data_IF_625279565952
#
_entry.id   IF_625279565952
#
_cell.length_a   1.000
_cell.length_b   1.000
_cell.length_c   1.000
_cell.angle_alpha   90.00
_cell.angle_beta   90.00
_cell.angle_gamma   90.00
#
_symmetry.space_group_name_H-M   'P 1'
#
loop_
_entity.id
_entity.type
_entity.pdbx_description
1 polymer ?
#
# COMPACT_ATOMS: atom_id res chain seq x y z
N UNK A 1 -22.14 79.45 40.43
CA UNK A 1 -23.06 79.16 39.55
C UNK A 1 -22.77 77.72 39.07
N UNK A 2 -24.01 76.67 39.39
CA UNK A 2 -24.34 75.49 38.84
C UNK A 2 -23.10 74.29 38.97
N UNK A 3 -23.29 73.70 40.19
CA UNK A 3 -23.10 72.41 40.50
C UNK A 3 -23.14 71.66 39.69
N UNK A 4 -22.20 70.23 39.55
CA UNK A 4 -22.53 68.84 39.12
C UNK A 4 -22.40 68.30 39.84
N UNK A 5 -23.57 67.67 39.98
CA UNK A 5 -23.25 65.90 40.70
C UNK A 5 -22.78 64.69 40.16
N UNK A 6 -22.24 64.10 41.21
CA UNK A 6 -21.21 62.99 40.95
C UNK A 6 -22.29 61.48 41.23
N UNK A 7 -22.69 61.39 40.54
CA UNK A 7 -22.82 59.88 40.30
C UNK A 7 -22.01 58.76 40.77
N UNK A 8 -21.69 57.75 41.85
CA UNK A 8 -21.37 56.82 41.81
C UNK A 8 -21.75 55.90 41.31
N UNK A 9 -21.57 55.15 40.12
CA UNK A 9 -21.87 53.95 39.77
C UNK A 9 -21.10 52.63 40.46
N UNK A 10 -21.88 51.91 41.17
CA UNK A 10 -21.05 50.55 41.78
C UNK A 10 -21.36 49.60 40.18
N UNK A 11 -19.82 49.34 40.02
CA UNK A 11 -19.39 48.03 38.70
C UNK A 11 -19.33 46.81 39.79
N UNK A 12 -20.36 45.96 39.84
CA UNK A 12 -20.41 44.66 40.29
C UNK A 12 -19.67 43.69 39.07
N UNK A 13 -18.33 43.35 39.67
CA UNK A 13 -17.53 42.57 38.67
C UNK A 13 -18.23 40.97 39.18
N UNK A 14 -19.10 40.75 38.38
CA UNK A 14 -19.14 39.05 37.93
C UNK A 14 -17.84 38.67 37.46
N UNK A 15 -17.12 37.52 38.53
CA UNK A 15 -16.52 36.60 38.30
C UNK A 15 -16.95 35.37 37.27
N UNK A 16 -17.13 35.43 36.18
CA UNK A 16 -17.35 34.59 35.33
C UNK A 16 -16.10 33.57 35.38
N UNK A 17 -16.50 32.24 35.98
CA UNK A 17 -15.77 31.71 36.04
C UNK A 17 -16.09 30.73 34.39
N UNK A 18 -14.78 31.31 33.68
CA UNK A 18 -14.69 30.50 32.51
C UNK A 18 -14.21 29.07 32.61
N UNK A 19 -14.85 28.01 32.86
CA UNK A 19 -14.43 26.91 32.39
C UNK A 19 -14.23 26.87 31.15
N UNK A 20 -12.46 26.30 31.59
CA UNK A 20 -12.17 26.06 30.12
C UNK A 20 -12.69 25.04 29.79
N UNK A 21 -13.09 24.21 28.36
CA UNK A 21 -13.51 23.04 28.14
C UNK A 21 -12.14 21.92 28.76
N UNK A 22 -12.52 21.52 29.47
CA UNK A 22 -11.21 20.32 29.45
C UNK A 22 -11.58 19.63 28.11
N UNK A 23 -10.35 19.57 27.58
CA UNK A 23 -9.88 18.98 26.46
C UNK A 23 -9.93 17.29 27.12
N UNK A 24 -10.76 16.50 26.94
CA UNK A 24 -10.88 15.19 27.71
C UNK A 24 -10.81 14.36 26.35
N UNK A 25 -10.19 14.22 25.61
CA UNK A 25 -9.92 13.02 24.58
C UNK A 25 -9.04 12.34 25.20
N UNK A 26 -9.55 11.94 26.15
CA UNK A 26 -8.79 10.58 27.02
C UNK A 26 -8.58 9.16 25.73
N UNK A 27 -7.32 8.76 25.14
CA UNK A 27 -7.69 7.92 24.17
C UNK A 27 -8.57 6.72 24.86
N UNK A 28 -9.24 6.48 24.10
CA UNK A 28 -10.40 5.55 23.93
C UNK A 28 -9.89 4.34 24.18
N UNK A 29 -10.21 3.55 25.48
CA UNK A 29 -9.71 2.06 25.95
C UNK A 29 -10.43 1.12 24.73
N UNK A 30 -9.77 0.64 24.45
CA UNK A 30 -9.67 -0.14 23.19
C UNK A 30 -9.27 -1.71 23.37
N UNK A 31 -8.87 -2.29 25.26
CA UNK A 31 -8.35 -2.98 25.65
C UNK A 31 -9.73 -4.48 25.17
N UNK A 32 -8.98 -5.67 24.54
CA UNK A 32 -9.90 -7.00 24.55
C UNK A 32 -11.00 -7.31 25.08
N UNK A 33 -11.66 -6.58 25.84
CA UNK A 33 -12.71 -7.07 27.07
C UNK A 33 -13.31 -5.51 27.28
N UNK A 34 -12.98 -4.78 26.66
CA UNK A 34 -14.31 -3.16 26.18
C UNK A 34 -14.49 -3.02 25.02
N UNK A 35 -13.94 -4.24 23.65
CA UNK A 35 -14.50 -3.92 22.76
C UNK A 35 -15.61 -5.15 22.25
N UNK A 36 -16.93 -4.83 22.02
CA UNK A 36 -18.10 -6.11 22.07
C UNK A 36 -17.46 -6.44 20.73
N UNK A 37 -18.25 -7.91 20.77
CA UNK A 37 -18.00 -9.12 20.05
C UNK A 37 -18.44 -8.83 18.66
N UNK A 38 -20.00 -8.03 19.00
CA UNK A 38 -20.37 -7.22 17.74
C UNK A 38 -20.72 -5.74 18.16
N UNK A 39 -20.81 -4.91 17.17
CA UNK A 39 -21.32 -3.74 17.33
C UNK A 39 -22.96 -3.05 18.35
N UNK A 40 -22.58 -2.60 18.91
CA UNK A 40 -23.90 -2.25 19.78
C UNK A 40 -24.95 -1.94 18.85
N UNK A 41 -24.67 -0.91 18.09
CA UNK A 41 -25.37 -0.70 17.26
C UNK A 41 -24.59 -0.62 15.50
N UNK A 42 -25.29 -1.07 14.75
CA UNK A 42 -24.91 -0.87 13.29
C UNK A 42 -24.37 0.24 12.98
N UNK A 43 -22.62 -0.06 12.64
CA UNK A 43 -21.96 1.54 12.09
C UNK A 43 -22.02 1.71 10.59
N UNK A 44 -21.48 3.07 10.56
CA UNK A 44 -20.77 3.59 9.56
C UNK A 44 -19.42 3.47 9.61
N UNK A 45 -18.49 2.74 8.56
CA UNK A 45 -17.55 3.01 8.27
C UNK A 45 -16.84 3.45 7.14
N UNK A 46 -16.24 4.31 7.61
CA UNK A 46 -15.42 5.14 6.66
C UNK A 46 -13.88 4.83 5.94
N UNK A 47 -13.57 3.97 4.86
CA UNK A 47 -12.67 3.48 4.48
C UNK A 47 -11.75 4.39 3.87
N UNK A 48 -10.64 4.43 4.18
CA UNK A 48 -9.44 4.86 2.93
C UNK A 48 -8.93 4.32 2.15
N UNK A 49 -9.15 4.25 1.27
CA UNK A 49 -8.10 3.22 0.23
C UNK A 49 -7.07 4.11 -0.07
N UNK A 50 -5.93 2.90 0.03
CA UNK A 50 -4.43 3.89 -0.92
C UNK A 50 -3.77 2.64 -1.71
N UNK A 51 -3.18 2.94 -2.70
CA UNK A 51 -2.84 2.27 -3.66
C UNK A 51 -3.80 1.44 -4.27
N UNK A 52 -4.90 1.30 -4.81
CA UNK A 52 -5.91 0.85 -5.58
C UNK A 52 -6.29 -0.67 -4.86
N UNK A 53 -6.15 -0.57 -3.73
CA UNK A 53 -7.26 -1.69 -2.93
C UNK A 53 -7.97 -2.36 -2.84
N UNK A 54 -8.95 -0.86 -3.23
CA UNK A 54 -10.78 -1.08 -3.00
C UNK A 54 -11.15 -2.07 -4.54
N UNK A 55 -9.71 -1.92 -5.85
CA UNK A 55 -10.22 -2.86 -6.53
C UNK A 55 -10.25 -4.61 -6.30
N UNK A 56 -9.43 -5.25 -5.15
CA UNK A 56 -9.71 -6.49 -5.19
C UNK A 56 -10.73 -6.51 -4.41
N UNK A 57 -11.04 -5.80 -3.06
CA UNK A 57 -11.63 -6.05 -1.82
C UNK A 57 -12.88 -4.87 -1.59
N UNK A 58 -13.37 -4.49 -2.86
CA UNK A 58 -14.74 -3.84 -3.18
C UNK A 58 -15.52 -5.12 -2.43
N UNK A 59 -16.02 -6.14 -3.37
CA UNK A 59 -16.95 -7.15 -3.98
C UNK A 59 -16.70 -7.70 -2.68
N UNK A 60 -15.94 -7.77 -1.62
CA UNK A 60 -15.61 -8.53 -0.25
C UNK A 60 -16.49 -7.83 0.69
N UNK A 61 -16.31 -6.32 1.02
CA UNK A 61 -16.92 -5.39 1.46
C UNK A 61 -18.32 -5.37 1.49
N UNK A 62 -18.63 -5.01 -0.03
CA UNK A 62 -20.27 -5.04 -0.45
C UNK A 62 -20.91 -6.29 -0.15
N UNK A 63 -20.05 -7.17 -0.05
CA UNK A 63 -21.11 -8.21 0.06
C UNK A 63 -21.20 -8.62 1.84
N UNK A 64 -20.34 -8.22 2.20
CA UNK A 64 -20.17 -8.13 3.86
C UNK A 64 -21.47 -7.22 4.75
N UNK A 65 -21.66 -6.05 4.06
CA UNK A 65 -22.32 -5.03 4.22
C UNK A 65 -23.91 -5.86 3.86
N UNK A 66 -23.91 -6.67 2.74
CA UNK A 66 -25.32 -7.42 2.16
C UNK A 66 -26.03 -8.00 3.67
N UNK A 67 -24.70 -9.02 3.57
CA UNK A 67 -25.00 -10.07 4.70
C UNK A 67 -25.13 -9.71 5.72
N UNK A 68 -24.25 -8.98 6.87
CA UNK A 68 -24.30 -8.33 7.71
C UNK A 68 -24.55 -6.67 8.30
N UNK A 69 -25.86 -6.50 7.57
CA UNK A 69 -26.61 -5.32 7.84
C UNK A 69 -26.54 -4.72 9.42
N UNK A 70 -26.62 -5.65 10.75
CA UNK A 70 -26.70 -5.45 11.97
C UNK A 70 -24.99 -4.65 12.30
N UNK A 71 -23.97 -5.28 11.64
CA UNK A 71 -22.49 -4.73 12.18
C UNK A 71 -22.52 -3.77 10.97
N UNK A 72 -22.65 -3.70 9.92
CA UNK A 72 -22.61 -2.22 8.70
C UNK A 72 -23.30 -2.10 8.56
N UNK A 73 -23.72 -0.79 8.53
CA UNK A 73 -25.09 -0.56 7.92
C UNK A 73 -24.41 0.41 6.61
N UNK A 74 -23.60 1.35 6.26
CA UNK A 74 -23.01 1.56 5.31
C UNK A 74 -21.70 2.02 5.61
N UNK A 75 -20.91 2.05 4.06
CA UNK A 75 -19.43 2.32 3.74
C UNK A 75 -19.63 3.22 2.87
N UNK A 76 -18.47 4.09 3.50
CA UNK A 76 -17.95 5.17 2.21
C UNK A 76 -16.64 4.96 2.49
N UNK A 77 -16.29 5.65 1.08
CA UNK A 77 -14.85 5.56 0.11
C UNK A 77 -14.12 6.89 0.10
N UNK A 78 -12.93 7.09 0.91
CA UNK A 78 -12.33 8.06 -0.17
C UNK A 78 -11.08 7.36 0.17
N UNK A 79 -10.10 8.07 -0.94
CA UNK A 79 -8.68 7.92 -1.47
C UNK A 79 -7.35 8.64 -0.37
N UNK A 80 -6.09 8.29 -0.59
CA UNK A 80 -5.14 8.86 -0.45
C UNK A 80 -3.66 8.24 -0.81
N UNK A 81 -3.21 8.94 -0.82
CA UNK A 81 -1.75 8.54 -1.90
C UNK A 81 -1.02 7.65 0.05
N UNK A 82 0.29 7.11 -0.08
CA UNK A 82 0.57 6.50 0.93
C UNK A 82 1.74 7.31 1.78
N UNK A 83 2.25 8.61 1.15
CA UNK A 83 3.03 9.72 1.59
C UNK A 83 2.04 10.65 2.30
N UNK A 84 0.50 10.63 1.77
CA UNK A 84 -0.54 11.56 2.55
C UNK A 84 -1.21 11.23 3.57
N UNK A 85 -0.93 10.08 3.81
CA UNK A 85 -1.36 8.75 4.46
C UNK A 85 -2.06 9.01 5.99
N UNK A 86 -0.66 9.28 7.07
CA UNK A 86 0.16 9.44 8.12
C UNK A 86 -0.59 11.37 8.51
N UNK A 87 -0.60 12.00 7.94
CA UNK A 87 -0.78 13.15 8.19
C UNK A 87 -2.31 13.22 8.21
N UNK A 88 -3.14 12.66 7.22
CA UNK A 88 -4.69 12.38 7.64
C UNK A 88 -5.19 11.85 8.91
N UNK A 89 -4.80 10.70 9.20
CA UNK A 89 -4.67 10.32 10.64
C UNK A 89 -4.39 10.66 11.44
N UNK A 90 -3.47 11.29 11.56
CA UNK A 90 -2.56 12.21 12.50
C UNK A 90 -3.96 13.51 12.69
N UNK A 91 -4.06 14.13 11.82
CA UNK A 91 -5.29 14.81 11.97
C UNK A 91 -6.30 15.16 12.96
N UNK A 92 -6.76 13.87 12.46
CA UNK A 92 -7.84 13.59 13.08
C UNK A 92 -7.71 13.17 14.42
N UNK A 93 -6.67 12.29 14.93
CA UNK A 93 -6.40 11.44 16.20
C UNK A 93 -5.93 12.61 17.06
N UNK A 94 -5.39 14.20 16.50
CA UNK A 94 -4.63 14.95 17.02
C UNK A 94 -6.29 15.95 17.82
N UNK A 95 -7.31 15.97 16.53
CA UNK A 95 -8.57 16.14 17.01
C UNK A 95 -9.55 15.40 18.00
N UNK A 96 -8.41 14.42 18.24
CA UNK A 96 -9.43 13.45 19.54
C UNK A 96 -11.66 13.05 18.64
N UNK A 97 -11.00 13.01 17.53
CA UNK A 97 -12.23 12.51 16.50
C UNK A 97 -11.72 12.19 15.01
N UNK A 98 -11.23 10.25 15.45
CA UNK A 98 -10.97 9.76 14.80
C UNK A 98 -12.32 9.21 13.98
N UNK A 99 -12.50 9.51 12.78
CA UNK A 99 -13.97 9.32 11.72
C UNK A 99 -13.13 7.81 10.88
N UNK A 100 -12.23 7.64 10.35
CA UNK A 100 -11.94 6.91 9.32
C UNK A 100 -11.54 5.55 10.26
N UNK A 101 -12.67 4.57 9.94
CA UNK A 101 -12.50 3.25 10.49
C UNK A 101 -11.54 2.19 9.98
N UNK A 102 -11.05 1.98 8.90
CA UNK A 102 -10.57 1.31 8.48
C UNK A 102 -9.75 2.11 7.08
N UNK A 103 -8.41 1.61 7.33
CA UNK A 103 -7.30 2.09 6.10
C UNK A 103 -7.18 0.62 4.78
N UNK A 104 -6.99 0.35 4.15
CA UNK A 104 -6.80 -0.18 3.32
C UNK A 104 -5.42 0.03 2.44
N UNK A 105 -4.30 -0.57 2.52
CA UNK A 105 -2.98 -0.13 2.06
C UNK A 105 -1.82 -1.14 2.14
N UNK A 106 -1.12 -0.69 1.32
CA UNK A 106 0.18 -1.66 0.65
C UNK A 106 1.48 -1.53 1.98
N UNK A 107 2.55 -2.13 1.80
CA UNK A 107 3.79 -1.97 2.89
C UNK A 107 3.94 -1.25 3.20
N UNK A 108 4.27 0.30 1.89
CA UNK A 108 4.47 1.40 2.55
C UNK A 108 3.54 2.18 3.63
N UNK A 109 1.94 2.19 3.21
CA UNK A 109 1.54 3.36 4.43
C UNK A 109 1.44 2.69 5.54
N UNK A 110 1.34 1.02 5.72
CA UNK A 110 1.71 0.03 6.91
C UNK A 110 3.27 0.59 7.61
N UNK A 111 3.69 0.69 6.87
CA UNK A 111 5.27 0.82 7.37
C UNK A 111 5.11 2.48 7.73
N UNK A 112 4.92 3.29 7.04
CA UNK A 112 4.50 4.91 7.66
C UNK A 112 3.87 4.85 8.58
N UNK A 113 2.58 3.99 9.43
CA UNK A 113 2.01 4.08 10.07
C UNK A 113 2.51 3.55 11.78
N UNK A 114 3.01 2.28 11.37
CA UNK A 114 3.67 1.75 12.34
C UNK A 114 4.89 2.65 12.71
N UNK A 115 5.97 2.96 11.97
CA UNK A 115 6.83 4.06 12.35
C UNK A 115 6.25 5.28 13.58
N UNK A 116 4.95 5.71 13.01
CA UNK A 116 4.23 6.86 13.68
C UNK A 116 3.58 6.35 14.93
N UNK A 117 3.00 5.25 15.41
CA UNK A 117 2.26 4.90 16.68
C UNK A 117 0.56 5.28 15.75
N UNK A 118 0.19 4.88 14.54
CA UNK A 118 -0.94 5.47 14.21
C UNK A 118 -1.99 4.28 14.07
N UNK A 119 -1.76 2.76 14.24
CA UNK A 119 -2.17 1.72 13.78
C UNK A 119 -2.38 0.55 15.39
N UNK A 120 -3.98 0.35 15.57
CA UNK A 120 -4.04 -0.32 16.58
C UNK A 120 -3.38 -1.87 16.61
N UNK A 121 -2.91 -2.17 17.33
CA UNK A 121 -2.27 -3.58 17.35
C UNK A 121 -3.65 -4.66 17.21
N UNK A 122 -3.66 -5.45 15.88
CA UNK A 122 -4.84 -6.25 15.60
C UNK A 122 -4.64 -7.63 16.69
N UNK A 123 -3.12 -7.96 16.56
CA UNK A 123 -2.63 -9.24 17.35
C UNK A 123 -3.03 -9.02 18.88
N UNK A 124 -3.81 -8.64 19.45
CA UNK A 124 -4.68 -8.08 20.97
C UNK A 124 -5.60 -8.86 20.59
N UNK A 125 -6.12 -9.32 19.02
CA UNK A 125 -7.85 -9.42 19.36
C UNK A 125 -7.67 -10.65 17.99
N UNK A 126 -6.47 -11.32 17.80
CA UNK A 126 -6.16 -12.33 17.29
C UNK A 126 -7.25 -13.73 17.19
N UNK A 127 -7.93 -14.10 18.66
CA UNK A 127 -8.71 -15.20 19.08
C UNK A 127 -9.68 -14.69 18.40
N UNK A 128 -10.48 -13.24 17.90
CA UNK A 128 -11.65 -12.86 17.54
C UNK A 128 -11.52 -13.02 16.05
N UNK A 129 -10.47 -13.21 15.38
CA UNK A 129 -10.45 -13.39 13.83
C UNK A 129 -10.06 -14.33 13.36
N UNK A 130 -9.38 -15.50 14.69
CA UNK A 130 -9.30 -16.89 13.61
C UNK A 130 -7.70 -16.70 13.66
N UNK A 131 -6.73 -17.80 13.17
CA UNK A 131 -5.76 -18.00 12.68
C UNK A 131 -6.20 -17.84 10.86
N UNK A 132 -5.86 -17.31 9.94
CA UNK A 132 -5.54 -17.29 8.65
C UNK A 132 -4.77 -18.57 8.00
N UNK A 133 -4.79 -19.13 7.16
CA UNK A 133 -4.00 -20.16 7.21
C UNK A 133 -3.04 -19.66 5.93
N UNK A 134 -2.34 -18.84 5.89
CA UNK A 134 -1.65 -18.07 5.23
C UNK A 134 -1.52 -18.94 4.14
N UNK A 135 -0.45 -18.99 2.89
CA UNK A 135 0.49 -19.04 2.16
C UNK A 135 1.77 -19.09 2.80
N UNK A 136 3.06 -19.39 2.51
CA UNK A 136 3.92 -19.46 3.02
C UNK A 136 4.66 -17.93 3.10
N UNK A 137 4.96 -17.34 1.65
CA UNK A 137 5.73 -16.31 1.64
C UNK A 137 4.34 -14.88 1.72
N UNK A 138 3.50 -15.32 2.12
CA UNK A 138 2.33 -14.12 2.68
C UNK A 138 2.10 -14.11 4.32
N UNK A 139 2.36 -15.32 5.06
CA UNK A 139 2.89 -15.62 6.27
C UNK A 139 4.45 -14.52 6.74
N UNK A 140 5.12 -14.42 5.65
CA UNK A 140 6.29 -13.94 6.46
C UNK A 140 6.39 -12.02 5.47
N UNK A 141 5.07 -11.89 4.85
CA UNK A 141 4.41 -10.59 4.92
C UNK A 141 3.64 -10.02 6.18
N UNK A 142 2.81 -10.94 6.62
CA UNK A 142 1.99 -11.09 7.78
C UNK A 142 2.75 -10.58 9.16
N UNK A 143 4.03 -11.17 9.39
CA UNK A 143 5.41 -10.74 10.09
C UNK A 143 6.02 -9.54 10.21
N UNK A 144 5.88 -8.86 9.13
CA UNK A 144 6.21 -7.53 8.32
C UNK A 144 4.71 -6.28 9.61
N UNK A 145 3.81 -6.49 9.10
CA UNK A 145 2.57 -5.88 10.14
C UNK A 145 3.10 -5.89 11.69
N UNK A 146 3.89 -6.53 12.43
CA UNK A 146 4.52 -6.25 13.53
C UNK A 146 3.17 -6.66 14.38
N UNK A 147 2.35 -7.33 14.21
CA UNK A 147 0.77 -7.10 14.93
C UNK A 147 -0.33 -5.68 14.51
N UNK A 148 0.15 -4.82 13.77
CA UNK A 148 -0.56 -3.30 13.80
C UNK A 148 -1.22 -4.08 12.43
N UNK A 149 -1.72 -4.85 11.54
CA UNK A 149 -2.14 -4.90 10.74
C UNK A 149 -2.62 -6.31 10.16
N UNK A 150 -3.64 -6.91 9.49
CA UNK A 150 -3.88 -7.74 8.87
C UNK A 150 -3.46 -8.04 7.01
N UNK A 151 -2.51 -8.72 7.10
CA UNK A 151 -2.47 -9.05 5.29
C UNK A 151 -4.00 -10.02 4.56
N UNK A 152 -4.30 -9.03 3.61
CA UNK A 152 -5.21 -9.47 2.54
C UNK A 152 -5.38 -9.81 1.21
N UNK A 153 -4.39 -9.12 0.72
CA UNK A 153 -3.84 -9.57 -0.52
C UNK A 153 -2.46 -10.25 -0.37
N UNK A 154 -1.36 -11.12 -1.27
CA UNK A 154 -0.37 -11.34 -1.58
C UNK A 154 0.30 -11.33 -2.95
N UNK A 155 1.23 -11.26 -3.36
CA UNK A 155 1.96 -11.21 -4.42
C UNK A 155 3.54 -11.16 -4.70
N UNK A 156 4.00 -11.70 -5.21
CA UNK A 156 4.85 -11.93 -5.43
C UNK A 156 5.95 -10.19 -6.08
N UNK A 157 5.37 -9.93 -6.70
CA UNK A 157 5.30 -8.29 -7.23
C UNK A 157 6.70 -8.21 -8.07
N UNK A 158 7.68 -7.84 -7.87
CA UNK A 158 8.89 -7.53 -8.93
C UNK A 158 10.11 -7.81 -8.15
N UNK A 159 11.26 -7.30 -8.63
CA UNK A 159 11.32 -5.99 -10.10
C UNK A 159 11.35 -6.59 -11.01
N UNK A 160 10.28 -6.02 -12.21
CA UNK A 160 10.45 -6.70 -13.87
C UNK A 160 10.46 -5.70 -14.39
N UNK A 161 10.93 -5.50 -15.55
CA UNK A 161 10.73 -4.60 -16.50
C UNK A 161 9.38 -4.63 -17.29
N UNK A 162 8.51 -4.20 -17.80
CA UNK A 162 7.76 -4.00 -19.07
C UNK A 162 8.18 -3.23 -19.98
N UNK A 163 8.02 -3.53 -21.18
CA UNK A 163 8.24 -2.87 -22.78
C UNK A 163 7.60 -3.12 -23.73
N UNK A 164 7.76 -2.53 -24.54
CA UNK A 164 7.49 -2.56 -26.16
C UNK A 164 7.91 -3.24 -26.91
N UNK A 165 7.81 -4.08 -27.42
CA UNK A 165 8.43 -4.83 -28.08
C UNK A 165 8.73 -4.55 -29.85
N UNK A 166 8.07 -3.44 -29.84
CA UNK A 166 8.25 -2.63 -31.39
C UNK A 166 9.40 -1.97 -31.44
N UNK A 167 9.65 -1.60 -30.05
CA UNK A 167 10.72 -0.65 -30.00
C UNK A 167 12.25 -0.84 -29.30
N UNK A 168 11.72 -2.07 -28.31
CA UNK A 168 12.68 -2.78 -27.66
C UNK A 168 12.75 -4.18 -28.28
N UNK A 169 13.91 -4.36 -29.04
CA UNK A 169 13.52 -5.84 -29.70
C UNK A 169 14.63 -6.79 -29.05
N UNK A 170 15.45 -6.32 -28.44
CA UNK A 170 16.37 -7.15 -27.47
C UNK A 170 15.70 -6.58 -26.07
N UNK A 171 14.98 -6.54 -25.12
CA UNK A 171 15.05 -6.26 -23.85
C UNK A 171 16.59 -6.38 -23.12
N UNK A 172 16.80 -5.63 -22.05
CA UNK A 172 17.86 -5.81 -21.21
C UNK A 172 17.66 -6.66 -20.53
N UNK A 173 19.43 -8.16 -20.10
CA UNK A 173 19.24 -8.94 -19.61
C UNK A 173 19.44 -8.69 -18.04
N UNK A 174 19.88 -8.55 -17.84
CA UNK A 174 21.22 -7.60 -16.53
C UNK A 174 20.78 -6.38 -16.29
N UNK A 175 21.36 -5.37 -15.09
CA UNK A 175 20.93 -4.33 -14.30
C UNK A 175 22.21 -3.15 -15.39
N UNK A 176 23.28 -3.88 -15.66
CA UNK A 176 24.33 -3.73 -16.53
C UNK A 176 23.74 -3.17 -18.12
N UNK A 177 22.98 -3.93 -18.37
CA UNK A 177 22.58 -3.85 -19.66
C UNK A 177 21.58 -2.90 -19.64
N UNK A 178 20.52 -2.99 -18.69
CA UNK A 178 19.77 -1.45 -18.22
C UNK A 178 20.06 0.01 -18.51
N UNK A 179 21.30 -0.17 -17.66
CA UNK A 179 21.74 1.20 -17.50
C UNK A 179 22.46 1.65 -18.98
N UNK A 180 23.19 0.17 -19.75
CA UNK A 180 23.79 0.73 -20.95
C UNK A 180 22.27 0.69 -22.08
N UNK A 181 21.76 0.27 -22.17
CA UNK A 181 20.06 0.82 -22.81
C UNK A 181 19.68 2.09 -22.68
N UNK A 182 19.74 2.45 -21.23
CA UNK A 182 19.06 4.09 -20.66
C UNK A 182 19.98 4.60 -21.41
N UNK A 183 21.09 5.04 -20.99
CA UNK A 183 22.38 5.80 -21.91
C UNK A 183 22.36 5.96 -23.03
N UNK A 184 22.22 4.96 -24.02
CA UNK A 184 21.92 4.78 -25.49
C UNK A 184 20.68 5.52 -26.21
N UNK A 185 19.58 5.24 -25.15
CA UNK A 185 18.08 5.77 -25.11
C UNK A 185 17.77 6.76 -24.04
N UNK A 186 18.29 7.87 -24.28
CA UNK A 186 18.21 8.82 -22.71
C UNK A 186 16.45 9.09 -22.45
N UNK A 187 16.00 8.93 -21.33
CA UNK A 187 14.21 9.45 -21.13
C UNK A 187 13.70 8.49 -21.52
N UNK A 188 13.67 7.13 -22.18
CA UNK A 188 13.14 6.17 -22.34
C UNK A 188 13.26 5.18 -21.27
N UNK A 189 13.58 4.70 -20.29
CA UNK A 189 13.17 3.83 -18.97
C UNK A 189 12.90 4.99 -17.80
N UNK A 190 11.82 4.23 -17.14
CA UNK A 190 11.14 5.08 -16.48
C UNK A 190 10.70 4.47 -15.54
N UNK A 191 10.70 4.74 -13.84
CA UNK A 191 10.01 3.96 -12.80
C UNK A 191 9.39 5.40 -12.06
N UNK A 192 8.10 4.94 -10.93
CA UNK A 192 7.92 5.86 -10.74
C UNK A 192 8.33 5.87 -8.98
N UNK A 193 8.15 7.26 -8.54
CA UNK A 193 8.73 7.34 -6.80
C UNK A 193 8.28 6.36 -6.15
N UNK A 194 9.63 5.29 -5.35
CA UNK A 194 9.07 4.16 -4.84
C UNK A 194 8.47 4.43 -3.45
N UNK A 195 8.42 5.76 -2.92
CA UNK A 195 6.96 5.75 -1.93
C UNK A 195 5.55 5.78 -2.02
N UNK A 196 5.53 5.77 -3.09
CA UNK A 196 3.54 5.69 -3.92
C UNK A 196 3.95 5.07 -5.14
N UNK A 197 4.58 4.06 -5.44
CA UNK A 197 4.72 3.06 -6.12
C UNK A 197 5.04 1.90 -6.17
N UNK A 198 4.14 0.52 -6.32
CA UNK A 198 4.88 -0.85 -6.26
C UNK A 198 5.71 -1.24 -6.79
N UNK A 199 5.89 -0.85 -8.04
CA UNK A 199 7.03 -1.78 -9.24
C UNK A 199 7.90 -0.26 -8.95
N UNK A 200 8.13 0.80 -8.14
CA UNK A 200 9.11 1.54 -8.17
C UNK A 200 10.09 1.37 -6.81
N UNK A 201 9.12 0.54 -6.00
CA UNK A 201 9.34 -0.10 -4.45
C UNK A 201 10.08 -1.14 -5.06
N UNK A 202 9.72 -2.09 -5.49
CA UNK A 202 10.56 -2.99 -5.79
C UNK A 202 11.67 -3.16 -6.58
N UNK A 203 11.54 -2.13 -7.66
CA UNK A 203 12.70 -1.84 -8.24
C UNK A 203 13.99 -1.44 -7.47
N UNK A 204 13.50 -0.46 -6.22
CA UNK A 204 14.75 -0.11 -5.38
C UNK A 204 15.07 -1.46 -4.57
N UNK A 205 14.56 -2.14 -3.69
CA UNK A 205 14.43 -3.01 -3.08
C UNK A 205 15.06 -4.02 -3.31
N UNK A 206 14.77 -4.57 -4.86
CA UNK A 206 15.57 -5.31 -5.30
C UNK A 206 17.10 -5.34 -5.96
N UNK A 207 17.24 -4.16 -6.20
CA UNK A 207 18.68 -3.59 -6.80
C UNK A 207 19.97 -4.88 -5.79
N UNK A 208 19.32 -4.27 -4.60
CA UNK A 208 20.72 -4.84 -3.85
C UNK A 208 20.82 -6.55 -3.81
N UNK A 209 20.17 -7.26 -4.20
CA UNK A 209 20.07 -8.54 -4.28
C UNK A 209 20.84 -8.81 -5.63
N UNK A 210 20.66 -7.99 -6.08
CA UNK A 210 21.24 -8.33 -8.42
C UNK A 210 22.60 -8.02 -7.40
N UNK A 211 22.53 -6.60 -7.58
CA UNK A 211 24.16 -6.14 -7.56
C UNK A 211 24.70 -6.73 -6.27
N UNK A 212 24.23 -7.66 -5.26
CA UNK A 212 25.29 -8.25 -4.68
C UNK A 212 25.92 -7.10 -3.61
N UNK A 213 25.06 -6.35 -2.91
CA UNK A 213 25.09 -5.15 -1.63
C UNK A 213 25.29 -6.02 -0.75
N UNK A 214 26.34 -5.61 0.09
CA UNK A 214 26.58 -5.94 1.28
C UNK A 214 25.77 -6.49 2.51
N UNK A 215 24.49 -5.78 2.89
CA UNK A 215 23.39 -5.96 3.57
C UNK A 215 21.76 -5.50 2.76
N UNK A 216 21.33 -6.54 2.20
CA UNK A 216 20.25 -5.90 0.99
C UNK A 216 18.74 -5.36 1.92
N UNK A 217 19.18 -5.63 3.48
CA UNK A 217 17.90 -5.16 4.46
C UNK A 217 18.42 -3.58 5.31
N UNK A 218 19.66 -3.26 5.03
CA UNK A 218 20.48 -2.45 5.38
C UNK A 218 20.51 -1.21 3.97
N UNK A 219 19.17 -0.18 4.27
CA UNK A 219 19.73 0.76 3.30
C UNK A 219 20.57 1.56 3.11
N UNK A 220 21.03 2.04 4.59
CA UNK A 220 21.69 2.58 4.90
C UNK A 220 23.61 2.43 4.70
N UNK A 221 23.56 1.43 5.59
CA UNK A 221 25.78 1.00 5.51
C UNK A 221 25.33 -0.26 4.04
N UNK A 222 24.36 -0.75 4.19
CA UNK A 222 24.74 -1.74 3.02
C UNK A 222 24.19 -1.46 1.55
N UNK A 223 23.62 -0.79 0.95
CA UNK A 223 23.32 -0.69 -0.30
C UNK A 223 24.43 0.34 -0.77
N UNK A 224 25.43 0.46 -0.75
CA UNK A 224 26.44 1.17 -1.41
C UNK A 224 26.75 1.23 -3.09
N UNK A 225 26.42 -0.11 -3.28
CA UNK A 225 25.91 -0.58 -5.22
C UNK A 225 25.04 0.09 -5.33
N UNK A 226 23.53 -0.21 -5.04
CA UNK A 226 22.55 0.19 -5.18
C UNK A 226 22.28 1.46 -5.08
N UNK A 227 23.01 2.42 -3.85
CA UNK A 227 23.02 3.57 -4.70
C UNK A 227 23.46 4.45 -5.81
N UNK A 228 25.04 3.98 -5.84
CA UNK A 228 25.22 4.36 -6.74
C UNK A 228 25.41 4.14 -8.34
N UNK A 229 24.64 2.62 -8.33
CA UNK A 229 23.80 2.57 -10.37
C UNK A 229 22.42 3.48 -9.75
N UNK A 230 21.73 4.07 -9.08
CA UNK A 230 20.81 4.67 -9.30
C UNK A 230 21.10 6.19 -9.76
N UNK A 231 22.28 6.58 -8.69
CA UNK A 231 22.52 7.85 -8.83
C UNK A 231 23.27 7.98 -10.45
N UNK A 232 23.79 7.08 -10.95
CA UNK A 232 24.05 6.61 -12.65
C UNK A 232 22.86 6.69 -13.74
N UNK A 233 22.49 5.83 -13.45
CA UNK A 233 20.83 5.57 -14.02
C UNK A 233 20.23 6.89 -13.80
N UNK A 234 20.08 7.51 -13.02
CA UNK A 234 19.39 8.87 -12.96
C UNK A 234 19.39 10.03 -13.99
N UNK A 235 21.12 9.18 -14.62
CA UNK A 235 21.23 10.58 -15.38
C UNK A 235 20.62 10.59 -16.30
N UNK A 236 20.28 9.63 -17.02
CA UNK A 236 19.22 9.43 -18.25
C UNK A 236 17.96 8.97 -18.23
N UNK A 237 17.44 9.25 -16.90
CA UNK A 237 15.75 9.35 -16.73
C UNK A 237 15.90 10.43 -16.65
N UNK A 238 14.43 11.29 -17.52
CA UNK A 238 13.83 12.57 -17.54
C UNK A 238 13.39 13.32 -16.19
N UNK A 239 12.21 11.86 -15.78
CA UNK A 239 11.68 12.22 -14.27
C UNK A 239 11.33 11.40 -13.71
N UNK A 240 10.31 10.93 -12.47
CA UNK A 240 10.04 10.17 -11.95
C UNK A 240 8.80 10.49 -11.54
N UNK A 241 7.57 9.81 -12.39
CA UNK A 241 6.25 10.22 -11.97
C UNK A 241 6.16 9.82 -10.49
N UNK A 242 4.94 10.10 -10.07
CA UNK A 242 4.37 10.32 -8.58
C UNK A 242 3.69 9.01 -8.57
N UNK A 243 3.34 8.34 -9.20
CA UNK A 243 2.40 6.98 -9.18
C UNK A 243 2.77 6.14 -10.38
N UNK A 244 2.26 4.81 -10.53
CA UNK A 244 2.58 4.02 -11.04
C UNK A 244 1.82 3.87 -12.26
N UNK A 245 0.27 4.82 -12.53
CA UNK A 245 -0.66 5.04 -13.33
C UNK A 245 -0.10 5.73 -14.61
N UNK A 246 0.99 6.81 -13.74
CA UNK A 246 1.96 7.62 -14.94
C UNK A 246 2.48 6.90 -16.28
N UNK A 247 3.37 5.84 -15.56
CA UNK A 247 4.56 5.14 -15.79
C UNK A 247 3.73 4.19 -17.06
N UNK A 248 2.07 3.57 -16.86
CA UNK A 248 1.75 3.03 -17.50
C UNK A 248 1.39 3.73 -18.64
N UNK A 249 0.77 5.05 -18.82
CA UNK A 249 0.58 6.07 -19.96
C UNK A 249 1.72 6.28 -19.92
N UNK A 250 2.65 6.33 -19.57
CA UNK A 250 4.23 6.90 -20.85
C UNK A 250 4.91 5.59 -21.63
N UNK A 251 4.26 4.17 -21.15
CA UNK A 251 4.82 3.07 -22.16
C UNK A 251 4.03 3.03 -23.12
N UNK A 252 2.32 3.42 -22.64
CA UNK A 252 1.56 3.07 -23.81
C UNK A 252 1.37 4.30 -25.39
N UNK A 253 1.88 5.43 -24.54
CA UNK A 253 2.12 6.49 -26.07
C UNK A 253 2.97 6.80 -25.78
N UNK A 254 4.16 5.98 -26.08
CA UNK A 254 5.52 5.88 -26.24
C UNK A 254 6.66 6.94 -25.67
N UNK A 255 6.46 7.83 -24.19
CA UNK A 255 7.03 8.37 -23.73
C UNK A 255 7.78 7.71 -23.19
N UNK A 256 7.96 6.32 -22.19
CA UNK A 256 8.89 5.45 -21.96
C UNK A 256 8.76 4.38 -23.10
N UNK A 257 9.56 3.34 -23.10
CA UNK A 257 9.71 2.39 -23.81
C UNK A 257 10.23 1.11 -23.36
N UNK A 258 10.68 1.34 -22.25
CA UNK A 258 10.41 0.50 -21.20
C UNK A 258 10.48 0.87 -19.52
N UNK A 259 9.10 0.15 -18.51
CA UNK A 259 9.36 0.78 -17.08
C UNK A 259 9.80 -0.32 -16.18
N UNK A 260 9.27 -0.27 -15.46
CA UNK A 260 9.82 -0.91 -13.97
C UNK A 260 8.43 -1.24 -14.26
N UNK A 261 7.77 -2.87 -13.62
CA UNK A 261 6.90 -2.82 -13.53
C UNK A 261 6.86 -4.22 -12.38
N UNK A 262 5.36 -5.29 -12.49
CA UNK A 262 5.54 -6.34 -10.75
C UNK A 262 4.26 -6.83 -11.82
N UNK A 263 4.04 -8.15 -11.40
CA UNK A 263 3.07 -9.02 -11.54
C UNK A 263 1.31 -8.54 -11.62
N UNK A 264 1.64 -7.45 -10.65
CA UNK A 264 0.09 -7.05 -10.26
C UNK A 264 0.07 -5.29 -11.05
N UNK A 265 1.09 -5.34 -12.15
CA UNK A 265 1.02 -3.76 -12.84
C UNK A 265 1.05 -4.60 -14.25
N UNK A 266 1.03 -5.53 -14.77
CA UNK A 266 0.95 -6.00 -15.77
C UNK A 266 -0.06 -6.74 -16.81
N UNK A 267 -1.10 -7.61 -16.15
CA UNK A 267 -1.90 -8.45 -16.46
C UNK A 267 -3.15 -7.59 -16.67
N UNK A 268 -3.57 -7.04 -15.61
CA UNK A 268 -4.94 -5.88 -15.73
C UNK A 268 -4.98 -4.85 -16.34
N UNK A 269 -3.41 -4.06 -16.27
CA UNK A 269 -3.44 -3.07 -18.09
C UNK A 269 -3.67 -3.42 -19.39
N UNK A 270 -3.17 -4.45 -19.40
CA UNK A 270 -3.10 -4.58 -20.61
C UNK A 270 -4.38 -5.68 -20.87
N UNK A 271 -5.10 -5.99 -19.60
CA UNK A 271 -6.25 -6.58 -20.29
C UNK A 271 -7.44 -5.26 -20.22
N UNK A 272 -7.22 -4.14 -19.61
CA UNK A 272 -8.21 -2.67 -19.41
C UNK A 272 -7.62 -1.77 -20.69
N UNK A 273 -6.47 -2.05 -21.16
CA UNK A 273 -5.92 -1.53 -22.48
C UNK A 273 -5.49 -0.29 -22.40
N UNK A 274 -5.19 -0.15 -20.77
CA UNK A 274 -4.37 0.73 -20.21
C UNK A 274 -2.89 1.25 -20.83
N UNK A 275 -2.29 -0.32 -21.32
CA UNK A 275 -1.12 -0.20 -22.24
C UNK A 275 -1.25 -1.66 -23.36
N UNK A 276 -0.52 -1.15 -23.96
CA UNK A 276 -0.66 -2.21 -25.51
C UNK A 276 -0.86 -3.65 -24.79
N UNK A 277 -1.76 -4.43 -25.73
CA UNK A 277 -1.79 -5.89 -25.24
C UNK A 277 -0.50 -6.78 -25.27
N UNK A 278 -0.03 -6.20 -26.49
CA UNK A 278 1.74 -6.98 -27.10
C UNK A 278 2.52 -6.41 -26.71
N UNK A 279 2.66 -5.92 -25.36
CA UNK A 279 3.61 -5.05 -24.29
C UNK A 279 3.91 -6.57 -23.74
N UNK A 280 5.30 -6.66 -23.32
CA UNK A 280 6.32 -8.25 -22.77
C UNK A 280 6.89 -7.40 -21.13
N UNK A 281 7.20 -8.57 -20.75
CA UNK A 281 7.95 -8.70 -19.45
C UNK A 281 9.39 -9.20 -19.55
N UNK A 282 10.38 -8.75 -18.66
CA UNK A 282 11.21 -9.48 -18.77
C UNK A 282 11.77 -9.46 -17.18
N UNK A 283 12.10 -10.62 -16.72
CA UNK A 283 13.43 -10.70 -16.03
C UNK A 283 14.59 -10.20 -15.82
N UNK A 284 15.57 -9.59 -14.94
CA UNK A 284 16.63 -9.88 -14.76
C UNK A 284 17.32 -10.74 -14.33
N UNK A 285 18.65 -10.56 -14.83
CA UNK A 285 19.51 -12.18 -14.17
C UNK A 285 19.74 -11.72 -12.98
N UNK A 286 19.48 -12.28 -12.04
CA UNK A 286 20.11 -12.69 -10.12
C UNK A 286 19.17 -11.77 -9.36
N UNK A 287 17.61 -11.43 -10.47
CA UNK A 287 16.88 -11.27 -9.55
C UNK A 287 15.70 -12.16 -8.67
N UNK A 288 15.74 -11.67 -6.68
CA UNK A 288 14.83 -12.04 -5.96
C UNK A 288 13.60 -11.07 -6.48
N UNK A 289 12.71 -12.22 -6.49
CA UNK A 289 11.17 -11.52 -5.55
C UNK A 289 11.26 -10.37 -4.80
N UNK A 290 10.99 -9.31 -4.70
CA UNK A 290 10.47 -8.25 -3.36
C UNK A 290 9.16 -8.72 -3.21
N UNK A 291 8.25 -9.48 -2.32
CA UNK A 291 7.09 -9.71 -2.28
C UNK A 291 6.44 -8.45 -1.57
N UNK A 292 4.95 -8.03 -2.27
CA UNK A 292 4.33 -7.18 -1.88
C UNK A 292 2.88 -7.55 -1.07
N UNK A 293 1.93 -7.15 -0.20
CA UNK A 293 1.02 -7.22 0.30
C UNK A 293 -0.17 -6.21 0.08
N UNK A 294 -1.01 -6.20 0.41
CA UNK A 294 -2.23 -5.00 1.08
C UNK A 294 -2.23 -5.21 2.09
N UNK A 295 -2.72 -4.52 3.09
CA UNK A 295 -3.05 -4.81 4.72
C UNK A 295 -4.25 -4.23 4.65
N UNK A 296 -4.93 -4.34 6.06
CA UNK A 296 -6.01 -3.87 6.36
C UNK A 296 -5.47 -3.64 7.80
N UNK A 297 -5.55 -2.08 8.41
CA UNK A 297 -5.01 -1.60 9.58
C UNK A 297 -6.12 -0.49 10.02
N UNK A 298 -6.67 -0.63 11.22
CA UNK A 298 -7.12 0.28 12.09
C UNK A 298 -6.32 1.16 12.57
N UNK A 299 -7.22 2.70 12.59
CA UNK A 299 -6.16 3.77 12.99
C UNK A 299 -6.58 3.52 14.68
N UNK A 300 -5.88 3.79 15.37
CA UNK A 300 -5.77 4.11 17.13
C UNK A 300 -6.87 5.33 17.51
N UNK A 301 -7.51 5.21 18.06
CA UNK A 301 -8.79 6.68 18.33
C UNK A 301 -10.16 6.20 17.84
N UNK A 302 -10.19 4.78 17.51
CA UNK A 302 -11.22 4.97 16.79
C UNK A 302 -12.47 4.21 18.12
N UNK A 303 -13.61 3.64 17.62
CA UNK A 303 -14.28 3.65 18.97
C UNK A 303 -14.55 1.99 18.89
N UNK A 304 -14.90 1.44 20.03
CA UNK A 304 -15.41 0.31 20.14
C UNK A 304 -15.86 -0.61 19.22
N UNK A 305 -17.13 -0.02 18.86
CA UNK A 305 -17.85 -0.54 18.15
C UNK A 305 -17.43 -0.61 16.65
N UNK A 306 -16.47 0.66 16.02
CA UNK A 306 -16.21 0.47 14.89
C UNK A 306 -14.95 -0.55 14.72
N UNK A 307 -14.00 -1.15 15.52
CA UNK A 307 -12.92 -1.86 16.00
C UNK A 307 -13.77 -3.24 16.00
N UNK A 308 -14.77 -2.83 16.38
CA UNK A 308 -15.61 -4.73 16.53
C UNK A 308 -15.84 -5.37 15.05
N UNK A 309 -16.85 -4.29 14.41
CA UNK A 309 -17.20 -3.85 12.76
C UNK A 309 -15.90 -4.83 12.17
N UNK A 310 -14.48 -3.68 12.22
CA UNK A 310 -13.71 -4.18 11.46
C UNK A 310 -13.10 -5.61 11.30
N UNK A 311 -13.14 -6.19 13.01
CA UNK A 311 -12.58 -7.23 13.00
C UNK A 311 -13.10 -8.27 12.40
N UNK A 312 -14.84 -8.40 12.38
CA UNK A 312 -15.23 -8.90 11.43
C UNK A 312 -15.34 -8.86 10.09
N UNK A 313 -15.15 -7.81 9.63
CA UNK A 313 -15.18 -7.84 8.07
C UNK A 313 -13.74 -8.16 7.60
N UNK A 314 -12.43 -8.05 8.13
CA UNK A 314 -11.27 -8.53 8.08
C UNK A 314 -11.31 -10.17 8.28
N UNK A 315 -12.18 -10.41 9.70
CA UNK A 315 -12.12 -12.07 9.29
C UNK A 315 -13.08 -12.51 7.95
N UNK A 316 -13.81 -11.87 7.66
CA UNK A 316 -14.67 -12.17 6.68
C UNK A 316 -13.77 -12.13 4.95
N UNK A 317 -13.17 -11.12 5.49
CA UNK A 317 -12.56 -11.08 3.69
C UNK A 317 -11.44 -12.26 3.75
N UNK A 318 -10.70 -12.94 4.74
CA UNK A 318 -10.03 -14.11 4.82
C UNK A 318 -10.26 -15.41 4.52
N UNK A 319 -11.63 -15.50 4.25
CA UNK A 319 -12.23 -16.75 4.13
C UNK A 319 -11.76 -16.86 2.85
N UNK A 320 -11.79 -18.88 1.73
CA UNK A 320 -11.75 -18.84 0.83
C UNK A 320 -12.20 -18.28 -0.15
N UNK A 321 -13.77 -17.99 0.27
CA UNK A 321 -14.56 -17.59 -1.19
C UNK A 321 -14.27 -16.04 -1.30
N UNK A 322 -14.21 -15.19 -0.12
CA UNK A 322 -13.60 -14.00 -0.59
C UNK A 322 -12.58 -13.55 -1.27
N UNK A 323 -11.28 -14.68 -0.55
CA UNK A 323 -9.90 -14.34 -1.18
C UNK A 323 -10.02 -14.72 -2.78
N UNK A 324 -11.00 -15.51 -3.01
CA UNK A 324 -11.18 -16.06 -4.75
C UNK A 324 -11.28 -14.65 -5.62
N UNK A 325 -11.64 -13.61 -4.55
CA UNK A 325 -12.27 -12.34 -5.57
C UNK A 325 -10.98 -11.44 -5.80
N UNK A 326 -9.61 -11.81 -4.69
CA UNK A 326 -8.35 -11.10 -5.15
C UNK A 326 -7.80 -11.85 -6.15
N UNK A 327 -8.10 -12.65 -7.27
CA UNK A 327 -7.82 -12.32 -8.72
C UNK A 327 -8.14 -11.69 -9.05
N UNK A 328 -9.26 -11.10 -8.98
CA UNK A 328 -9.62 -9.86 -9.54
C UNK A 328 -9.80 -10.19 -11.00
N UNK A 329 -9.38 -9.21 -11.74
CA UNK A 329 -8.46 -9.09 -13.38
C UNK A 329 -7.25 -9.15 -13.69
N UNK A 330 -6.47 -9.98 -12.65
CA UNK A 330 -4.66 -10.07 -12.59
C UNK A 330 -4.22 -9.06 -11.83
N UNK A 331 -4.87 -7.72 -11.46
CA UNK A 331 -4.19 -6.85 -10.70
C UNK A 331 -4.03 -7.46 -9.19
N UNK A 332 -2.54 -6.98 -8.92
CA UNK A 332 -1.71 -7.63 -7.79
C UNK A 332 -1.85 -9.32 -8.12
N UNK A 333 -1.40 -9.85 -8.75
CA UNK A 333 -1.65 -11.28 -9.24
C UNK A 333 -0.48 -11.60 -8.82
N UNK A 334 -1.00 -13.24 -8.55
CA UNK A 334 -2.39 -13.99 -8.18
C UNK A 334 -2.92 -13.02 -6.82
N UNK A 335 -2.98 -12.98 -6.24
CA UNK A 335 -3.52 -11.56 -5.33
C UNK A 335 -4.15 -12.40 -3.63
N UNK A 336 -4.75 -13.72 -3.63
CA UNK A 336 -4.98 -14.25 -2.49
C UNK A 336 -4.10 -14.70 -2.05
N UNK A 337 -4.01 -14.32 -0.74
CA UNK A 337 -3.22 -14.89 0.97
C UNK A 337 -3.23 -15.92 1.40
N UNK A 338 -4.25 -16.30 1.22
CA UNK A 338 -4.20 -17.79 1.92
C UNK A 338 -4.49 -18.89 0.73
N UNK A 339 -3.65 -20.19 1.64
CA UNK A 339 -3.60 -21.58 0.79
C UNK A 339 -5.07 -22.19 0.72
N UNK A 340 -5.38 -22.88 -0.07
CA UNK A 340 -5.92 -23.51 -1.07
C UNK A 340 -7.24 -23.04 -1.81
N UNK A 341 -6.49 -21.49 -1.81
CA UNK A 341 -7.76 -21.01 -3.00
C UNK A 341 -6.85 -20.52 -4.28
N UNK A 342 -7.88 -21.15 -5.63
CA UNK A 342 -7.68 -21.58 -6.57
C UNK A 342 -8.16 -20.37 -7.57
N UNK A 343 -7.55 -20.11 -8.99
CA UNK A 343 -7.97 -19.25 -9.98
C UNK A 343 -9.32 -20.02 -10.42
N UNK A 344 -10.15 -21.25 -9.89
CA UNK A 344 -11.05 -22.06 -10.79
C UNK A 344 -12.08 -21.07 -9.75
N UNK A 345 -12.06 -20.80 -8.55
CA UNK A 345 -12.91 -20.52 -7.46
C UNK A 345 -13.05 -18.96 -7.70
N UNK A 346 -11.96 -18.08 -8.58
CA UNK A 346 -12.39 -16.84 -8.74
C UNK A 346 -13.92 -16.59 -9.55
N UNK A 347 -14.40 -15.41 -9.74
CA UNK A 347 -15.52 -15.11 -10.62
C UNK A 347 -15.17 -14.97 -11.75
N UNK A 348 -15.75 -15.75 -12.94
CA UNK A 348 -16.04 -16.44 -14.17
C UNK A 348 -14.69 -14.86 -15.08
N UNK A 349 -15.20 -13.99 -15.10
CA UNK A 349 -14.38 -12.81 -15.30
C UNK A 349 -13.10 -12.76 -15.45
N UNK A 350 -12.20 -12.91 -13.74
CA UNK A 350 -11.22 -13.16 -13.63
C UNK A 350 -10.54 -14.63 -14.59
N UNK A 351 -11.18 -15.63 -13.76
CA UNK A 351 -10.59 -16.68 -14.64
C UNK A 351 -10.40 -16.43 -16.54
N UNK A 352 -11.25 -15.86 -17.20
CA UNK A 352 -11.17 -15.23 -18.51
C UNK A 352 -10.19 -14.02 -18.86
N UNK A 353 -9.72 -13.03 -17.86
CA UNK A 353 -8.96 -12.58 -18.01
C UNK A 353 -7.41 -12.93 -17.78
N UNK A 354 -7.69 -13.96 -16.81
CA UNK A 354 -6.15 -14.57 -16.51
C UNK A 354 -5.48 -15.90 -17.51
N UNK A 355 -7.05 -15.95 -18.14
CA UNK A 355 -6.54 -16.84 -19.51
C UNK A 355 -6.23 -16.27 -21.00
N UNK A 356 -6.38 -15.25 -20.72
CA UNK A 356 -6.29 -14.29 -22.01
C UNK A 356 -4.89 -13.49 -22.09
N UNK A 357 -4.48 -12.99 -20.61
CA UNK A 357 -3.50 -12.29 -20.72
C UNK A 357 -2.62 -12.46 -19.50
N UNK A 358 -3.00 -13.52 -19.07
CA UNK A 358 -1.74 -14.00 -17.88
C UNK A 358 -0.44 -14.37 -18.52
N UNK A 359 0.20 -14.43 -17.86
CA UNK A 359 2.04 -15.05 -17.80
C UNK A 359 2.64 -16.11 -17.73
N UNK A 360 2.49 -16.82 -18.96
CA UNK A 360 3.52 -18.69 -18.85
C UNK A 360 4.24 -18.84 -18.06
N UNK A 361 5.43 -17.53 -18.39
CA UNK A 361 6.44 -17.28 -17.27
C UNK A 361 6.66 -16.83 -16.18
N UNK A 362 5.62 -16.86 -15.89
CA UNK A 362 5.06 -16.07 -14.15
C UNK A 362 5.72 -17.63 -13.19
N UNK A 363 4.82 -18.82 -13.93
CA UNK A 363 4.96 -19.88 -12.93
C UNK A 363 6.08 -20.09 -12.78
N UNK A 364 7.12 -20.36 -13.68
CA UNK A 364 8.32 -20.89 -13.84
C UNK A 364 9.05 -19.48 -13.00
N UNK A 365 8.93 -18.61 -13.21
CA UNK A 365 10.05 -17.49 -12.56
C UNK A 365 9.11 -17.70 -10.74
N UNK A 366 7.92 -17.91 -10.14
CA UNK A 366 7.45 -17.92 -8.93
C UNK A 366 8.05 -18.75 -8.37
N UNK A 367 8.05 -20.05 -9.15
CA UNK A 367 8.76 -21.27 -8.50
C UNK A 367 10.15 -21.31 -8.39
N UNK A 368 10.91 -20.53 -9.59
CA UNK A 368 12.62 -20.83 -9.07
C UNK A 368 13.62 -19.50 -8.88
N UNK A 369 13.13 -18.37 -8.60
CA UNK A 369 13.67 -17.02 -8.28
C UNK A 369 13.14 -17.11 -6.43
N UNK A 370 14.23 -16.60 -5.93
CA UNK A 370 14.38 -16.09 -4.51
C UNK A 370 13.22 -15.39 -4.11
N UNK A 371 12.68 -15.17 -2.99
CA UNK A 371 11.24 -14.47 -3.02
C UNK A 371 12.00 -14.13 -0.91
N UNK A 372 11.92 -13.05 -1.33
CA UNK A 372 12.46 -11.57 -0.37
C UNK A 372 10.94 -11.12 0.20
N UNK A 373 11.18 -10.70 1.29
CA UNK A 373 10.24 -9.72 2.14
C UNK A 373 10.57 -8.45 1.83
N UNK A 374 9.24 -7.21 1.87
CA UNK A 374 9.60 -5.65 1.60
C UNK A 374 10.89 -5.86 3.16
N UNK A 375 11.20 -4.51 2.78
CA UNK A 375 11.94 -3.96 4.19
C UNK A 375 11.10 -3.69 5.29
N UNK A 376 11.68 -4.11 6.48
CA UNK A 376 11.16 -3.63 7.51
C UNK A 376 10.46 -2.18 7.80
N UNK A 377 9.56 -1.50 8.52
CA UNK A 377 8.93 -0.64 8.86
C UNK A 377 10.04 0.94 8.79
N UNK A 378 10.80 1.08 9.21
CA UNK A 378 11.88 1.69 9.68
C UNK A 378 12.71 2.18 8.53
N UNK A 379 13.34 0.70 7.53
CA UNK A 379 14.33 0.47 6.94
C UNK A 379 13.86 0.59 5.34
N UNK A 380 12.36 0.40 5.46
CA UNK A 380 11.55 1.29 3.80
C UNK A 380 11.31 2.33 4.01
N UNK A 381 10.97 2.81 5.44
CA UNK A 381 11.37 4.89 5.69
C UNK A 381 12.94 5.28 5.29
N UNK A 382 13.20 5.03 5.72
CA UNK A 382 14.54 5.52 5.38
C UNK A 382 15.69 5.19 3.84
N UNK A 383 15.06 4.03 3.34
CA UNK A 383 15.46 4.37 1.93
C UNK A 383 14.41 4.53 1.26
N UNK A 384 13.39 5.17 0.92
CA UNK A 384 12.65 5.87 0.45
C UNK A 384 12.92 7.69 0.99
N UNK A 385 13.36 7.98 2.27
CA UNK A 385 13.94 9.06 2.41
C UNK A 385 15.66 9.47 1.72
N UNK A 386 16.29 8.47 1.68
CA UNK A 386 17.92 8.57 0.91
C UNK A 386 17.40 8.40 -0.38
N UNK A 387 16.56 7.93 -1.07
CA UNK A 387 16.12 7.81 -2.29
C UNK A 387 15.82 9.42 -2.83
N UNK A 388 14.73 10.19 -2.38
CA UNK A 388 14.31 11.09 -2.35
C UNK A 388 15.31 12.31 -2.50
N UNK A 389 16.15 11.73 -1.62
CA UNK A 389 17.50 13.28 -1.13
C UNK A 389 18.59 12.66 -2.65
N UNK A 390 19.03 11.70 -2.92
CA UNK A 390 19.91 11.26 -3.65
C UNK A 390 19.86 11.23 -5.08
N UNK A 391 18.52 10.64 -5.61
CA UNK A 391 18.34 10.15 -6.74
C UNK A 391 17.10 10.96 -7.03
N UNK A 392 15.91 11.49 -6.88
CA UNK A 392 14.59 11.45 -6.64
C UNK A 392 14.72 13.00 -7.21
N UNK A 393 15.84 13.75 -6.27
CA UNK A 393 15.68 15.11 -5.88
C UNK A 393 16.00 16.19 -7.12
N UNK A 394 14.61 16.59 -7.35
CA UNK A 394 14.41 17.71 -8.33
C UNK A 394 14.09 17.15 -9.20
N UNK A 395 13.83 16.28 -9.40
CA UNK A 395 13.07 15.35 -10.48
C UNK A 395 11.86 14.16 -10.51
N UNK A 396 11.43 14.63 -9.60
CA UNK A 396 10.09 13.98 -8.64
C UNK A 396 8.76 14.98 -9.26
N UNK A 397 8.18 14.14 -10.00
CA UNK A 397 6.90 15.57 -10.74
C UNK A 397 5.14 15.33 -9.49
N UNK A 398 4.98 16.37 -9.35
CA UNK A 398 3.50 16.32 -8.25
C UNK A 398 2.78 16.28 -9.13
#
# INVERSE_FOLDING_TARGET
MRAKKLCLAAVFVLVGACGSPSAGGGAKDLSPDKVPNSPKKAVTLNIIDVAGNLQLTKGMIDEFVQTHPKVIKKVTYTTATAPELPGKIKAQQSAGQVQIGLVLTGTDGLAAGISQKLWVKTDDYASRMGAANYLPPAQKMQELAQGHGVEIVYYPSGPLIEYNPRTVTKPPATVQDLLAWAKAHPKKFQYARPANSGPGRTFLMGLPYILGDSDPKDPKAGWAKTWAYLQELSKYVDYYPSKTSETMANLANGSADIIATTTGWDINPRALGQVPAGDKVAALKGMHWVTDAQYAVVPTGVSADVLSADLQLIKWMLTPQQQAKAYDTGYFYPGPAVSGVTVQMAPQKSQQVIQQFGRPEYDEWIATFPKETSLPAEQQVAAFDQWDRTVGSGKVRK
#
